data_IF_850374992602
#
_entry.id   IF_850374992602
#
_cell.length_a   1.000
_cell.length_b   1.000
_cell.length_c   1.000
_cell.angle_alpha   90.00
_cell.angle_beta   90.00
_cell.angle_gamma   90.00
#
_symmetry.space_group_name_H-M   'P 1'
#
loop_
_entity.id
_entity.type
_entity.pdbx_description
1 polymer ?
#
# COMPACT_ATOMS: atom_id res chain seq x y z
N UNK A 1 27.76 16.94 1.27
CA UNK A 1 27.21 16.13 0.06
C UNK A 1 26.74 17.23 -1.27
N UNK A 2 27.10 17.01 -2.52
CA UNK A 2 26.74 17.73 -3.88
C UNK A 2 25.63 16.93 -4.43
N UNK A 3 24.62 17.92 -4.62
CA UNK A 3 23.55 17.93 -5.63
C UNK A 3 23.60 16.50 -6.47
N UNK A 4 24.97 16.88 -7.38
CA UNK A 4 25.22 17.05 -8.62
C UNK A 4 25.87 15.50 -8.69
N UNK A 5 26.60 15.18 -7.40
CA UNK A 5 26.75 13.49 -7.01
C UNK A 5 25.48 13.13 -7.24
N UNK A 6 25.32 13.27 -6.21
CA UNK A 6 23.32 12.24 -5.69
C UNK A 6 22.67 12.08 -6.97
N UNK A 7 22.64 13.42 -7.93
CA UNK A 7 21.75 13.32 -8.70
C UNK A 7 22.10 12.29 -10.00
N UNK A 8 23.66 12.14 -10.20
CA UNK A 8 24.31 10.95 -10.95
C UNK A 8 24.14 9.53 -10.36
N UNK A 9 24.58 9.25 -9.27
CA UNK A 9 23.57 8.35 -8.47
C UNK A 9 22.67 7.66 -9.10
N UNK A 10 21.45 8.48 -8.97
CA UNK A 10 20.35 7.88 -8.87
C UNK A 10 19.92 7.79 -10.42
N UNK A 11 20.58 8.66 -11.21
CA UNK A 11 20.21 8.55 -12.95
C UNK A 11 20.85 7.05 -13.11
N UNK A 12 21.79 7.13 -12.51
CA UNK A 12 22.97 5.35 -13.11
C UNK A 12 22.06 4.54 -12.34
N UNK A 13 21.21 4.50 -11.33
CA UNK A 13 20.71 3.23 -11.03
C UNK A 13 19.46 3.84 -11.45
N UNK A 14 18.65 4.33 -11.87
CA UNK A 14 17.36 4.68 -12.80
C UNK A 14 17.72 4.02 -14.57
N UNK A 15 18.71 4.53 -14.72
CA UNK A 15 19.15 4.19 -16.21
C UNK A 15 19.75 2.51 -16.73
N UNK A 16 20.10 2.06 -15.52
CA UNK A 16 20.54 0.72 -15.26
C UNK A 16 22.31 0.65 -15.70
N UNK A 17 22.83 1.96 -16.14
CA UNK A 17 23.96 1.99 -17.01
C UNK A 17 24.72 3.55 -16.64
N UNK A 18 25.67 3.77 -16.42
CA UNK A 18 26.82 5.09 -16.62
C UNK A 18 26.50 5.77 -17.69
N UNK A 19 26.97 4.76 -19.21
CA UNK A 19 26.91 5.31 -20.30
C UNK A 19 25.39 5.94 -20.63
N UNK A 20 24.14 5.27 -20.01
CA UNK A 20 22.85 5.52 -20.75
C UNK A 20 22.41 6.63 -19.90
N UNK A 21 22.84 6.83 -18.61
CA UNK A 21 22.84 7.89 -17.71
C UNK A 21 23.41 9.27 -18.10
N UNK A 22 24.63 9.39 -18.64
CA UNK A 22 25.98 10.11 -19.28
C UNK A 22 24.67 10.86 -20.33
N UNK A 23 23.88 9.93 -21.29
CA UNK A 23 23.51 10.17 -22.39
C UNK A 23 22.64 11.24 -22.18
N UNK A 24 21.57 10.79 -20.78
CA UNK A 24 20.02 11.23 -20.42
C UNK A 24 21.21 12.84 -19.76
N UNK A 25 21.30 12.85 -18.73
CA UNK A 25 22.26 13.92 -18.30
C UNK A 25 23.03 15.10 -19.27
N UNK A 26 23.39 14.50 -20.04
CA UNK A 26 24.17 15.26 -21.55
C UNK A 26 25.40 15.69 -20.76
N UNK A 27 26.22 14.71 -20.44
CA UNK A 27 27.14 14.47 -20.11
C UNK A 27 28.27 13.62 -20.33
N UNK A 28 29.74 12.96 -20.30
CA UNK A 28 30.55 12.42 -20.56
C UNK A 28 30.45 11.15 -19.38
N UNK A 29 30.29 10.04 -19.58
CA UNK A 29 30.22 8.68 -19.19
C UNK A 29 31.41 8.88 -17.90
N UNK A 30 32.64 9.28 -17.96
CA UNK A 30 33.90 9.60 -17.36
C UNK A 30 33.44 10.87 -15.95
N UNK A 31 32.75 11.70 -16.84
CA UNK A 31 32.21 12.61 -15.55
C UNK A 31 31.44 12.39 -14.61
N UNK A 32 30.72 11.52 -15.19
CA UNK A 32 29.33 10.98 -14.36
C UNK A 32 30.18 9.68 -13.24
N UNK A 33 31.19 8.92 -14.02
CA UNK A 33 31.37 8.07 -13.04
C UNK A 33 32.49 8.53 -11.91
N UNK A 34 32.77 9.89 -11.96
CA UNK A 34 33.78 10.27 -11.18
C UNK A 34 32.37 11.03 -9.95
N UNK A 35 31.47 11.63 -10.89
CA UNK A 35 30.52 12.54 -9.60
C UNK A 35 29.97 10.84 -8.60
N UNK A 36 29.96 9.63 -8.75
CA UNK A 36 29.22 8.69 -8.35
C UNK A 36 30.31 7.83 -7.33
N UNK A 37 31.73 8.16 -7.89
CA UNK A 37 32.79 7.99 -6.99
C UNK A 37 33.46 9.02 -5.58
N UNK A 38 32.51 9.98 -5.93
CA UNK A 38 32.70 10.92 -5.24
C UNK A 38 31.72 10.99 -3.91
N UNK A 39 30.63 10.65 -4.47
CA UNK A 39 30.11 10.45 -2.99
C UNK A 39 29.80 9.06 -2.45
N UNK A 40 30.05 8.03 -3.57
CA UNK A 40 31.01 6.66 -2.69
C UNK A 40 31.85 7.14 -1.52
N UNK A 41 32.79 8.01 -2.12
CA UNK A 41 34.02 8.38 -0.79
C UNK A 41 33.61 9.91 0.19
N UNK A 42 32.63 10.14 0.01
CA UNK A 42 31.78 11.15 0.55
C UNK A 42 31.17 10.19 1.85
N UNK A 43 30.13 9.20 1.44
CA UNK A 43 29.46 8.61 2.21
C UNK A 43 30.17 7.58 3.30
N UNK A 44 31.41 6.92 2.17
CA UNK A 44 32.10 5.97 2.74
C UNK A 44 31.49 4.33 2.69
N UNK A 45 30.41 4.90 1.38
CA UNK A 45 29.76 3.46 1.17
C UNK A 45 29.47 2.97 -0.40
N UNK A 46 29.69 1.88 -1.18
CA UNK A 46 29.86 1.28 -2.13
C UNK A 46 28.64 1.35 -2.79
N UNK A 47 28.13 2.03 -3.69
CA UNK A 47 26.64 2.13 -4.32
C UNK A 47 26.51 1.43 -5.13
N UNK A 48 27.24 0.73 -6.15
CA UNK A 48 27.20 0.25 -7.19
C UNK A 48 28.33 -0.75 -7.28
N UNK A 49 28.14 -2.01 -7.96
CA UNK A 49 29.07 -2.86 -8.23
C UNK A 49 29.03 -3.02 -9.79
N UNK A 50 30.72 -3.95 -10.14
CA UNK A 50 30.45 -4.11 -11.35
C UNK A 50 30.45 -5.58 -12.00
N UNK A 51 29.19 -5.94 -11.99
CA UNK A 51 29.10 -7.84 -12.53
C UNK A 51 28.80 -7.56 -13.77
N UNK A 52 30.13 -8.23 -14.65
CA UNK A 52 30.65 -8.56 -15.61
C UNK A 52 31.04 -6.87 -16.27
N UNK A 53 29.77 -6.64 -17.54
CA UNK A 53 29.70 -5.66 -18.09
C UNK A 53 29.02 -4.14 -17.72
N UNK A 54 28.23 -4.73 -16.74
CA UNK A 54 26.96 -3.98 -15.96
C UNK A 54 27.07 -3.51 -14.72
N UNK A 55 26.57 -2.93 -14.26
CA UNK A 55 26.41 -1.90 -13.17
C UNK A 55 25.54 -2.26 -12.13
N UNK A 56 25.42 -2.95 -11.09
CA UNK A 56 24.38 -3.15 -10.34
C UNK A 56 24.28 -2.11 -9.19
N UNK A 57 23.86 -2.12 -8.42
CA UNK A 57 23.06 -1.59 -7.01
C UNK A 57 23.29 -2.02 -6.03
N UNK A 58 24.57 -1.51 -5.15
CA UNK A 58 24.74 -2.41 -3.42
C UNK A 58 22.99 -2.51 -2.75
N UNK A 59 23.61 -2.92 -2.42
CA UNK A 59 22.48 -3.25 -0.83
C UNK A 59 22.39 -2.22 -0.03
N UNK A 60 23.68 -1.16 -0.11
CA UNK A 60 23.71 0.02 0.66
C UNK A 60 23.24 1.32 -0.41
N UNK A 61 23.40 0.81 -1.43
CA UNK A 61 22.88 1.88 -2.65
C UNK A 61 21.17 1.47 -2.49
N UNK A 62 21.04 0.52 -2.73
CA UNK A 62 18.85 -0.02 -2.72
C UNK A 62 18.51 1.36 -1.65
N UNK A 63 19.09 1.07 0.02
CA UNK A 63 18.88 1.80 0.93
C UNK A 63 18.84 3.54 0.72
N UNK A 64 19.83 3.94 0.53
CA UNK A 64 19.88 5.03 -0.44
C UNK A 64 19.20 5.83 -0.94
N UNK A 65 18.83 4.73 -2.20
CA UNK A 65 18.02 5.18 -3.32
C UNK A 65 16.48 5.84 -3.42
N UNK A 66 15.68 5.31 -2.31
CA UNK A 66 14.36 6.19 -2.06
C UNK A 66 14.95 7.34 -1.26
N UNK A 67 16.11 7.63 -0.77
CA UNK A 67 16.03 8.88 0.06
C UNK A 67 16.39 9.90 -1.40
N UNK A 68 17.68 9.40 -2.40
CA UNK A 68 17.73 10.09 -3.89
C UNK A 68 16.90 10.48 -4.43
N UNK A 69 15.89 9.41 -4.79
CA UNK A 69 14.39 9.73 -5.44
C UNK A 69 13.47 11.16 -5.05
N UNK A 70 13.01 11.14 -3.43
CA UNK A 70 12.71 12.14 -2.83
C UNK A 70 13.67 13.04 -3.11
N UNK A 71 14.94 13.20 -2.89
CA UNK A 71 15.44 14.39 -3.02
C UNK A 71 15.28 15.05 -4.49
N UNK A 72 15.18 14.16 -5.54
CA UNK A 72 15.37 14.64 -7.55
C UNK A 72 13.86 15.00 -7.36
N UNK A 73 12.93 14.65 -6.46
CA UNK A 73 11.41 15.02 -6.88
C UNK A 73 11.20 16.16 -6.40
N UNK A 74 12.21 16.35 -5.23
CA UNK A 74 11.75 17.68 -4.37
C UNK A 74 12.62 18.99 -5.28
N UNK A 75 14.06 18.90 -5.93
CA UNK A 75 14.65 19.79 -7.03
C UNK A 75 13.90 19.70 -7.88
N UNK A 76 13.53 18.79 -8.35
CA UNK A 76 12.47 18.94 -9.72
C UNK A 76 10.93 19.73 -9.38
N UNK A 77 10.38 19.85 -8.02
CA UNK A 77 9.40 20.26 -7.97
C UNK A 77 9.44 21.83 -7.31
N UNK A 78 10.83 22.00 -6.94
CA UNK A 78 11.36 22.94 -6.73
C UNK A 78 11.78 24.25 -7.84
N UNK A 79 12.05 23.24 -9.14
CA UNK A 79 12.51 24.01 -10.26
C UNK A 79 11.23 24.54 -11.19
N UNK A 80 10.04 23.75 -10.49
CA UNK A 80 8.71 24.06 -11.48
C UNK A 80 7.71 25.62 -10.82
N UNK A 81 8.21 25.67 -9.21
CA UNK A 81 7.71 26.38 -8.45
C UNK A 81 8.52 27.41 -8.74
N UNK A 82 9.96 27.56 -9.12
CA UNK A 82 10.73 28.85 -9.72
C UNK A 82 10.66 29.63 -10.93
N UNK A 83 10.47 28.48 -11.77
CA UNK A 83 9.67 28.78 -13.20
C UNK A 83 8.40 29.36 -13.48
N UNK A 84 7.37 30.12 -12.22
CA UNK A 84 6.11 30.44 -12.42
C UNK A 84 5.39 29.50 -13.23
N UNK A 85 5.61 28.18 -13.77
CA UNK A 85 5.05 27.48 -14.27
C UNK A 85 3.59 26.64 -13.63
N UNK A 86 3.58 25.89 -12.59
CA UNK A 86 3.29 25.20 -11.72
C UNK A 86 1.68 25.79 -11.17
N UNK A 87 0.89 25.58 -12.44
CA UNK A 87 -0.77 25.16 -12.13
C UNK A 87 -0.86 23.53 -11.80
N UNK A 88 0.24 23.51 -13.61
CA UNK A 88 -0.16 21.82 -13.54
C UNK A 88 0.00 20.83 -12.06
N UNK A 89 -0.99 19.75 -11.66
CA UNK A 89 -0.40 18.87 -10.98
C UNK A 89 -0.07 17.58 -11.43
N UNK A 90 0.63 17.38 -10.88
CA UNK A 90 1.57 16.34 -12.18
C UNK A 90 2.74 15.33 -11.60
N UNK A 91 3.35 14.09 -11.93
CA UNK A 91 3.94 13.60 -10.99
C UNK A 91 3.59 11.81 -10.78
N UNK A 92 4.34 11.47 -10.01
CA UNK A 92 4.45 9.91 -9.25
C UNK A 92 3.78 10.38 -7.76
N UNK A 93 2.06 9.46 -7.11
CA UNK A 93 2.11 9.73 -6.12
C UNK A 93 1.55 8.12 -5.59
N UNK A 94 2.55 7.36 -4.52
CA UNK A 94 2.53 6.13 -4.19
C UNK A 94 1.26 5.90 -3.74
N UNK A 95 0.16 4.95 -3.45
CA UNK A 95 -0.68 4.90 -1.80
C UNK A 95 -0.65 3.65 -1.87
N UNK A 96 -0.66 3.07 -0.67
CA UNK A 96 -0.42 1.92 -0.13
C UNK A 96 -1.56 1.87 1.11
N UNK A 97 -2.63 0.31 0.59
CA UNK A 97 -3.49 -0.42 1.24
C UNK A 97 -3.07 -1.71 1.02
N UNK A 98 -4.46 -1.80 2.36
CA UNK A 98 -4.33 -3.41 2.78
C UNK A 98 -4.64 -4.44 0.82
N UNK A 99 -4.59 -5.05 0.48
CA UNK A 99 -4.79 -6.27 -0.14
C UNK A 99 -6.30 -5.88 -0.95
N UNK A 100 -6.92 -6.02 -0.30
CA UNK A 100 -8.30 -6.07 -0.58
C UNK A 100 -9.12 -4.78 -0.59
N UNK A 101 -8.42 -3.54 0.18
CA UNK A 101 -8.87 -2.26 -0.24
C UNK A 101 -8.34 -1.62 -1.52
N UNK A 102 -7.12 -2.06 -1.65
CA UNK A 102 -6.31 -2.42 -3.22
C UNK A 102 -7.04 -2.68 -4.50
N UNK A 103 -7.57 -3.53 -4.10
CA UNK A 103 -8.04 -4.46 -5.40
C UNK A 103 -9.48 -3.96 -5.42
N UNK A 104 -10.47 -4.11 -4.47
CA UNK A 104 -11.99 -3.08 -4.45
C UNK A 104 -12.38 -2.39 -4.49
N UNK A 105 -12.04 -1.06 -3.85
CA UNK A 105 -12.09 -0.13 -3.37
C UNK A 105 -11.26 1.04 -4.00
N UNK A 106 -9.96 1.27 -4.29
CA UNK A 106 -9.17 2.21 -4.60
C UNK A 106 -9.30 2.16 -6.32
N UNK A 107 -9.82 1.57 -6.93
CA UNK A 107 -9.70 1.62 -8.42
C UNK A 107 -11.01 2.45 -8.48
N UNK A 108 -12.20 2.46 -7.76
CA UNK A 108 -12.95 3.92 -7.99
C UNK A 108 -12.64 5.20 -7.85
N UNK A 109 -11.62 5.11 -6.33
CA UNK A 109 -11.47 6.55 -5.79
C UNK A 109 -10.09 7.01 -7.46
N UNK A 110 -9.34 5.99 -8.07
CA UNK A 110 -7.90 6.19 -8.88
C UNK A 110 -8.67 6.82 -10.08
N UNK A 111 -10.26 6.12 -10.35
CA UNK A 111 -10.68 6.83 -11.89
C UNK A 111 -11.23 8.20 -11.44
N UNK A 112 -11.73 8.31 -10.18
CA UNK A 112 -11.66 9.94 -9.97
C UNK A 112 -10.93 10.96 -10.18
N UNK A 113 -9.70 10.14 -9.44
CA UNK A 113 -7.98 11.16 -9.31
C UNK A 113 -7.67 11.37 -11.05
N UNK A 114 -7.86 10.73 -11.80
CA UNK A 114 -7.69 10.54 -12.87
C UNK A 114 -8.48 11.68 -13.89
N UNK A 115 -9.62 11.64 -13.51
CA UNK A 115 -10.69 12.76 -13.98
C UNK A 115 -10.07 14.24 -13.51
N UNK A 116 -10.00 14.02 -12.49
CA UNK A 116 -9.72 15.54 -11.90
C UNK A 116 -8.28 16.15 -12.43
N UNK A 117 -7.33 14.89 -12.19
CA UNK A 117 -5.90 15.16 -11.97
C UNK A 117 -4.77 14.48 -12.85
N UNK A 118 -5.75 14.71 -14.36
CA UNK A 118 -5.06 13.52 -15.23
C UNK A 118 -3.28 13.44 -15.51
N UNK A 119 -2.59 14.51 -14.63
CA UNK A 119 -1.04 14.71 -14.91
C UNK A 119 -0.30 13.68 -13.44
N UNK A 120 -1.31 13.24 -12.74
CA UNK A 120 -0.82 12.24 -12.07
C UNK A 120 -1.17 10.99 -12.05
N UNK A 121 0.13 10.10 -12.14
CA UNK A 121 0.50 8.55 -11.79
C UNK A 121 0.02 8.23 -10.44
N UNK A 122 -0.77 6.97 -10.26
CA UNK A 122 -0.86 6.53 -9.09
C UNK A 122 -0.10 5.21 -9.10
N UNK A 123 0.94 5.12 -8.10
CA UNK A 123 1.55 4.04 -7.86
C UNK A 123 0.91 3.18 -6.74
N UNK A 124 -0.10 2.11 -6.99
CA UNK A 124 -0.26 1.20 -5.90
C UNK A 124 0.63 -0.10 -5.24
N UNK A 125 0.50 0.18 -4.13
CA UNK A 125 1.48 -0.91 -3.15
C UNK A 125 0.63 -1.28 -2.43
N UNK A 126 0.06 -2.67 -2.95
CA UNK A 126 -0.59 -3.45 -1.86
C UNK A 126 0.21 -4.51 -0.82
N UNK A 127 -0.16 -3.75 0.67
CA UNK A 127 0.30 -4.92 1.45
C UNK A 127 -0.24 -4.88 2.77
N UNK A 128 -0.57 -5.87 3.45
CA UNK A 128 -1.20 -6.45 4.51
C UNK A 128 -0.57 -6.22 5.79
N UNK A 129 0.74 -6.20 5.71
CA UNK A 129 1.78 -6.19 6.31
C UNK A 129 1.28 -4.09 6.99
N UNK A 130 1.45 -4.42 8.03
CA UNK A 130 1.48 -3.07 8.82
C UNK A 130 2.95 -2.26 8.52
N UNK A 131 3.59 -1.98 7.32
CA UNK A 131 4.41 -1.53 6.45
C UNK A 131 4.65 -0.11 8.00
N UNK A 132 5.77 -0.37 7.97
CA UNK A 132 6.44 1.24 8.93
C UNK A 132 6.33 2.35 7.83
N UNK A 133 5.76 3.12 8.23
CA UNK A 133 5.11 4.35 7.23
C UNK A 133 6.85 5.59 7.74
N UNK A 134 7.17 4.95 8.64
CA UNK A 134 8.49 5.95 8.72
C UNK A 134 9.45 5.54 7.90
N UNK A 135 9.58 4.30 6.99
CA UNK A 135 10.64 4.51 5.66
C UNK A 135 10.11 4.91 4.50
N UNK A 136 9.28 5.39 4.88
CA UNK A 136 8.81 6.41 3.63
C UNK A 136 8.58 5.21 2.24
N UNK A 137 7.81 4.28 2.81
CA UNK A 137 7.47 3.46 1.50
C UNK A 137 6.20 3.47 0.59
N UNK A 138 5.40 4.85 1.47
CA UNK A 138 4.33 5.38 0.24
C UNK A 138 4.35 6.97 0.89
N UNK A 139 3.67 7.99 -0.21
CA UNK A 139 3.36 9.32 -0.08
C UNK A 139 2.00 8.82 1.07
N UNK A 140 1.01 8.24 0.96
CA UNK A 140 -0.12 8.18 1.08
C UNK A 140 -0.31 6.50 1.66
N UNK A 141 -1.03 6.57 3.19
CA UNK A 141 -1.55 5.28 3.27
C UNK A 141 -2.89 5.32 3.78
N UNK A 142 -3.90 3.90 3.38
CA UNK A 142 -5.62 3.32 4.01
C UNK A 142 -4.75 2.32 4.95
N UNK A 143 -4.91 3.11 6.32
CA UNK A 143 -4.86 2.13 7.20
C UNK A 143 -5.79 1.68 8.77
N UNK A 144 -6.28 0.58 8.78
CA UNK A 144 -7.14 0.77 9.82
C UNK A 144 -6.61 0.74 11.60
N UNK A 145 -5.93 0.89 11.74
CA UNK A 145 -5.25 2.10 12.77
C UNK A 145 -4.89 3.15 13.09
N UNK A 146 -5.37 4.11 13.91
CA UNK A 146 -4.52 5.62 14.20
C UNK A 146 -2.82 5.58 14.17
N UNK A 147 -2.35 6.58 13.41
CA UNK A 147 -1.04 6.93 13.46
C UNK A 147 -0.68 7.95 14.87
N UNK A 148 0.50 7.04 15.48
CA UNK A 148 0.69 7.62 16.89
C UNK A 148 1.78 8.33 16.52
N UNK A 149 2.58 8.16 15.13
CA UNK A 149 4.08 8.84 14.98
C UNK A 149 3.52 10.63 15.03
N UNK A 150 4.59 11.62 15.53
CA UNK A 150 4.64 12.70 15.55
C UNK A 150 4.61 13.06 13.70
N UNK A 151 5.34 12.95 13.20
CA UNK A 151 5.49 12.97 12.33
C UNK A 151 4.39 12.83 10.98
N UNK A 152 3.58 11.97 11.27
CA UNK A 152 2.36 11.96 10.66
C UNK A 152 0.97 12.37 10.68
N UNK A 153 0.56 12.83 9.76
CA UNK A 153 -0.51 13.04 9.60
C UNK A 153 -1.94 12.13 9.29
N UNK A 154 -2.67 11.73 10.30
CA UNK A 154 -4.00 11.31 10.09
C UNK A 154 -5.23 11.64 9.82
N UNK A 155 -6.27 11.60 8.95
CA UNK A 155 -7.42 11.60 8.81
C UNK A 155 -8.20 10.88 8.91
N UNK A 156 -9.13 10.12 10.30
CA UNK A 156 -9.99 9.23 10.38
C UNK A 156 -11.33 9.78 8.98
N UNK A 157 -11.42 8.62 8.41
CA UNK A 157 -12.27 8.66 7.03
C UNK A 157 -13.59 8.32 7.54
N UNK A 158 -13.74 7.38 7.94
CA UNK A 158 -14.99 6.89 8.30
C UNK A 158 -14.83 5.87 9.54
N UNK A 159 -15.82 4.91 10.68
CA UNK A 159 -15.73 3.77 10.72
C UNK A 159 -16.55 2.74 9.83
N UNK A 160 -15.50 1.60 9.95
CA UNK A 160 -16.04 0.48 8.34
C UNK A 160 -16.16 -0.79 9.08
N UNK A 161 -17.10 -1.73 9.23
CA UNK A 161 -17.52 -2.98 9.45
C UNK A 161 -17.10 -3.87 8.57
N UNK A 162 -16.83 -5.45 9.35
CA UNK A 162 -15.99 -6.48 8.74
C UNK A 162 -17.28 -7.64 8.92
N UNK A 163 -18.16 -8.44 8.31
CA UNK A 163 -18.67 -10.03 8.93
C UNK A 163 -18.10 -10.63 8.23
N UNK A 164 -18.77 -12.12 8.52
CA UNK A 164 -17.84 -13.17 8.37
C UNK A 164 -19.16 -13.56 6.68
N UNK A 165 -18.67 -14.26 5.66
CA UNK A 165 -18.64 -14.42 4.38
C UNK A 165 -18.20 -15.94 4.05
N UNK A 166 -19.44 -16.34 3.38
CA UNK A 166 -19.37 -17.68 2.68
C UNK A 166 -19.74 -17.43 1.50
N UNK A 167 -19.01 -18.30 0.18
CA UNK A 167 -20.01 -18.25 -1.18
C UNK A 167 -20.98 -18.81 -0.94
N UNK A 168 -22.30 -18.56 -1.68
CA UNK A 168 -23.57 -18.60 -2.29
C UNK A 168 -23.07 -20.65 -2.33
N UNK A 169 -22.51 -21.16 -2.89
CA UNK A 169 -22.94 -22.46 -3.14
C UNK A 169 -22.13 -23.52 -1.92
N UNK A 170 -21.31 -22.42 -1.41
CA UNK A 170 -21.01 -23.08 0.53
C UNK A 170 -21.93 -23.23 1.31
N UNK A 171 -22.75 -22.08 1.01
CA UNK A 171 -23.69 -22.16 1.94
C UNK A 171 -24.92 -23.36 1.61
N UNK A 172 -24.96 -23.31 0.53
CA UNK A 172 -26.36 -24.43 -0.50
C UNK A 172 -25.44 -25.54 0.26
N UNK A 173 -24.29 -26.04 0.22
CA UNK A 173 -24.01 -27.43 0.53
C UNK A 173 -23.82 -27.62 2.20
N UNK A 174 -23.60 -26.61 3.11
CA UNK A 174 -23.34 -27.10 4.14
C UNK A 174 -24.25 -26.40 5.70
N UNK A 175 -25.51 -25.37 4.23
CA UNK A 175 -26.15 -24.93 5.57
C UNK A 175 -25.77 -23.35 5.74
N UNK A 176 -26.62 -22.26 6.25
CA UNK A 176 -26.37 -21.18 6.65
C UNK A 176 -26.18 -21.09 8.24
N UNK A 177 -25.00 -20.92 8.64
CA UNK A 177 -24.61 -20.54 9.97
C UNK A 177 -25.00 -19.18 10.47
N UNK A 178 -25.90 -19.27 11.95
CA UNK A 178 -25.93 -17.96 12.33
C UNK A 178 -25.08 -17.84 13.52
N UNK A 179 -25.20 -18.54 13.85
CA UNK A 179 -24.37 -18.66 15.94
C UNK A 179 -23.20 -18.79 15.78
N UNK A 180 -22.43 -18.43 17.50
CA UNK A 180 -21.20 -19.18 16.99
C UNK A 180 -21.01 -20.47 18.05
N UNK A 181 -22.09 -21.18 18.17
CA UNK A 181 -22.39 -22.15 18.65
C UNK A 181 -22.06 -23.04 16.73
N UNK A 182 -23.21 -22.59 15.96
CA UNK A 182 -23.17 -23.45 14.49
C UNK A 182 -22.18 -23.46 13.79
N UNK A 183 -20.71 -21.95 13.89
CA UNK A 183 -19.65 -21.68 13.84
C UNK A 183 -18.83 -23.09 13.67
N UNK A 184 -18.80 -23.72 15.26
CA UNK A 184 -17.95 -24.33 15.58
C UNK A 184 -18.17 -26.16 14.78
N UNK A 185 -18.91 -26.17 13.89
CA UNK A 185 -19.77 -27.03 12.91
C UNK A 185 -18.58 -26.97 11.73
N UNK A 186 -18.09 -25.81 11.15
CA UNK A 186 -17.89 -25.84 9.77
C UNK A 186 -16.28 -25.31 9.95
N UNK A 187 -15.83 -25.16 8.76
CA UNK A 187 -14.58 -24.71 8.45
C UNK A 187 -14.18 -23.13 8.06
N UNK A 188 -12.62 -22.18 8.32
CA UNK A 188 -12.78 -21.44 8.08
C UNK A 188 -11.55 -21.22 7.52
N UNK A 189 -11.46 -19.88 6.84
CA UNK A 189 -9.87 -19.10 6.32
C UNK A 189 -9.05 -18.44 7.59
N UNK A 190 -8.23 -19.07 7.76
CA UNK A 190 -7.13 -18.37 8.21
C UNK A 190 -6.60 -17.62 8.37
N UNK A 191 -5.71 -16.80 8.59
CA UNK A 191 -4.47 -15.88 8.56
C UNK A 191 -3.36 -15.94 9.67
N UNK A 192 -2.97 -16.75 9.79
CA UNK A 192 -1.92 -16.87 10.73
C UNK A 192 -1.56 -18.57 11.46
N UNK A 193 -0.72 -18.65 11.76
CA UNK A 193 -0.22 -19.74 12.68
C UNK A 193 -0.05 -19.68 13.73
N UNK A 194 0.41 -18.24 14.38
CA UNK A 194 0.94 -17.82 16.00
C UNK A 194 -0.89 -18.02 16.68
N UNK A 195 -1.45 -17.99 15.88
CA UNK A 195 -2.97 -17.56 17.11
C UNK A 195 -3.44 -16.06 17.05
N UNK A 196 -2.58 -15.53 16.99
CA UNK A 196 -3.29 -14.01 16.89
C UNK A 196 -4.93 -13.91 16.01
N UNK A 197 -5.06 -14.16 15.31
CA UNK A 197 -6.24 -14.82 14.12
C UNK A 197 -7.24 -15.50 15.33
N UNK A 198 -7.42 -16.56 16.22
CA UNK A 198 -7.95 -17.23 16.81
C UNK A 198 -8.07 -16.37 17.76
N UNK A 199 -7.08 -15.55 19.03
CA UNK A 199 -6.84 -14.73 19.70
C UNK A 199 -7.95 -13.33 19.45
N UNK A 200 -8.14 -13.00 18.08
CA UNK A 200 -8.95 -12.08 17.51
C UNK A 200 -10.79 -12.53 17.49
N UNK A 201 -10.42 -13.90 16.89
CA UNK A 201 -12.08 -14.14 17.17
C UNK A 201 -12.77 -14.49 18.34
N UNK A 202 -11.84 -14.91 19.10
CA UNK A 202 -12.93 -15.18 20.61
C UNK A 202 -12.90 -13.84 21.12
N UNK A 203 -12.58 -12.76 20.69
CA UNK A 203 -12.94 -11.69 21.38
C UNK A 203 -14.60 -10.88 20.43
N UNK A 204 -14.71 -11.81 19.82
CA UNK A 204 -16.64 -11.99 19.04
C UNK A 204 -17.08 -13.26 19.25
N UNK A 205 -16.97 -14.23 20.84
CA UNK A 205 -17.33 -14.94 21.05
C UNK A 205 -17.40 -16.14 20.20
N UNK A 206 -16.26 -16.04 19.54
CA UNK A 206 -15.77 -17.57 18.27
C UNK A 206 -14.95 -17.90 18.92
N UNK A 207 -15.30 -19.08 19.95
CA UNK A 207 -14.01 -20.25 20.58
C UNK A 207 -13.24 -21.57 19.51
N UNK A 208 -12.68 -20.89 18.82
CA UNK A 208 -12.17 -21.55 17.46
C UNK A 208 -11.27 -22.39 17.83
N UNK A 209 -10.80 -23.15 17.29
CA UNK A 209 -9.27 -23.63 17.30
C UNK A 209 -8.60 -24.29 16.12
N UNK A 210 -7.41 -24.64 16.31
CA UNK A 210 -6.41 -24.61 14.72
C UNK A 210 -7.24 -25.54 13.95
N UNK A 211 -7.92 -26.91 14.31
CA UNK A 211 -8.42 -27.81 13.32
C UNK A 211 -9.66 -27.13 12.65
N UNK A 212 -9.98 -25.83 13.10
CA UNK A 212 -11.42 -25.27 12.36
C UNK A 212 -11.21 -24.66 10.91
N UNK A 213 -9.27 -24.76 10.65
CA UNK A 213 -9.30 -23.91 9.87
C UNK A 213 -8.80 -25.05 8.60
N UNK A 214 -9.18 -25.20 7.69
CA UNK A 214 -9.31 -25.57 6.44
C UNK A 214 -7.62 -24.76 5.74
N UNK A 215 -7.76 -24.00 5.35
CA UNK A 215 -6.26 -23.01 5.01
C UNK A 215 -5.97 -21.70 5.59
N UNK A 216 -4.60 -21.97 5.55
CA UNK A 216 -4.09 -20.27 6.29
C UNK A 216 -3.72 -19.88 5.12
N UNK A 217 -3.74 -17.94 5.05
CA UNK A 217 -3.77 -17.39 3.90
C UNK A 217 -3.51 -15.83 4.55
N UNK A 218 -1.59 -15.83 5.08
CA UNK A 218 -1.71 -14.31 5.18
C UNK A 218 -2.21 -13.02 4.45
N UNK A 219 -2.02 -13.52 3.38
CA UNK A 219 -2.86 -12.43 2.34
C UNK A 219 -4.04 -12.43 1.99
N UNK A 220 -4.50 -11.04 2.77
CA UNK A 220 -6.29 -11.02 2.96
C UNK A 220 -6.94 -10.82 0.88
N UNK A 221 -6.22 -11.00 0.01
CA UNK A 221 -6.71 -11.25 -1.53
C UNK A 221 -6.36 -12.60 -1.47
N UNK A 222 -5.96 -13.25 -1.41
CA UNK A 222 -5.47 -14.61 -1.62
C UNK A 222 -6.55 -15.52 -0.45
N UNK A 223 -7.22 -14.95 0.76
CA UNK A 223 -7.83 -15.44 1.92
C UNK A 223 -9.56 -15.37 1.26
N UNK A 224 -10.00 -14.14 0.52
CA UNK A 224 -10.63 -13.49 0.15
C UNK A 224 -10.80 -14.57 -1.02
N UNK A 225 -9.95 -14.64 -1.79
CA UNK A 225 -10.15 -15.63 -2.85
C UNK A 225 -10.68 -17.51 -3.02
N UNK A 226 -10.18 -17.86 -1.31
CA UNK A 226 -10.51 -19.12 -1.17
C UNK A 226 -11.88 -19.17 -0.60
N UNK A 227 -12.60 -17.71 -0.09
CA UNK A 227 -13.85 -17.98 0.75
C UNK A 227 -14.70 -17.80 -0.23
N UNK A 228 -14.56 -17.34 -1.64
CA UNK A 228 -15.19 -17.10 -2.89
C UNK A 228 -15.35 -18.43 -3.93
N UNK A 229 -14.16 -19.23 -3.52
CA UNK A 229 -13.97 -20.40 -4.25
C UNK A 229 -14.94 -21.54 -3.06
N UNK A 230 -15.46 -21.30 -1.68
CA UNK A 230 -16.36 -21.92 -1.18
C UNK A 230 -15.64 -23.17 -0.27
N UNK A 231 -14.01 -22.44 0.00
CA UNK A 231 -13.24 -23.14 0.91
C UNK A 231 -13.24 -23.15 2.39
N UNK A 232 -14.58 -22.38 2.66
CA UNK A 232 -14.55 -22.06 4.36
C UNK A 232 -15.04 -20.43 4.19
N UNK A 233 -15.70 -20.18 5.63
CA UNK A 233 -15.90 -18.93 6.28
C UNK A 233 -14.91 -18.11 6.00
N UNK A 234 -14.96 -16.95 6.30
CA UNK A 234 -13.87 -15.57 5.95
C UNK A 234 -14.70 -14.06 6.56
N UNK A 235 -13.23 -12.98 6.68
CA UNK A 235 -13.85 -12.10 7.31
C UNK A 235 -13.67 -11.29 6.53
N UNK A 236 -14.40 -9.80 6.09
CA UNK A 236 -14.33 -9.28 4.92
C UNK A 236 -14.95 -7.84 5.17
N UNK A 237 -15.05 -6.82 4.79
CA UNK A 237 -15.82 -5.47 4.98
C UNK A 237 -16.87 -5.54 3.73
N UNK A 238 -17.72 -5.27 4.44
CA UNK A 238 -18.90 -4.87 3.72
C UNK A 238 -19.52 -4.18 2.54
N UNK A 239 -18.53 -3.87 2.29
CA UNK A 239 -18.41 -2.72 0.97
C UNK A 239 -17.30 -3.55 -0.07
N UNK A 240 -16.79 -4.46 -0.16
CA UNK A 240 -15.76 -5.61 -0.62
C UNK A 240 -16.91 -6.74 -1.02
N UNK A 241 -17.39 -7.29 0.24
CA UNK A 241 -18.77 -8.00 0.27
C UNK A 241 -19.37 -7.79 -1.16
N UNK A 242 -20.24 -6.68 -0.72
CA UNK A 242 -21.22 -6.10 -1.55
C UNK A 242 -20.42 -6.22 -3.08
N UNK A 243 -19.61 -5.79 -3.59
CA UNK A 243 -19.21 -6.14 -4.63
C UNK A 243 -18.69 -7.39 -4.98
N UNK A 244 -18.98 -8.71 -4.72
CA UNK A 244 -18.80 -9.32 -4.58
C UNK A 244 -19.97 -10.81 -4.44
N UNK A 245 -21.01 -10.61 -5.49
CA UNK A 245 -22.46 -10.97 -5.82
C UNK A 245 -22.57 -12.74 -5.35
N UNK A 246 -20.85 -13.51 -5.49
CA UNK A 246 -21.05 -15.06 -4.94
C UNK A 246 -21.02 -15.38 -3.93
N UNK A 247 -20.70 -13.97 -2.83
CA UNK A 247 -20.88 -14.14 -1.53
C UNK A 247 -22.22 -13.98 -0.31
N UNK A 248 -22.65 -14.84 0.03
CA UNK A 248 -23.46 -14.09 1.43
C UNK A 248 -22.95 -14.32 2.84
N UNK A 249 -23.82 -13.17 3.59
CA UNK A 249 -23.28 -13.10 4.75
C UNK A 249 -23.66 -14.16 5.24
N UNK A 250 -23.06 -14.70 6.36
CA UNK A 250 -23.19 -15.68 7.36
C UNK A 250 -22.97 -15.54 8.74
N UNK A 251 -23.12 -15.98 9.77
CA UNK A 251 -23.18 -16.07 11.48
C UNK A 251 -23.46 -14.43 11.94
N UNK A 252 -24.89 -13.81 11.27
CA UNK A 252 -25.70 -12.87 11.72
C UNK A 252 -25.79 -12.33 12.89
N UNK A 253 -25.60 -13.66 13.81
CA UNK A 253 -25.99 -13.22 15.53
C UNK A 253 -24.41 -12.63 16.05
N UNK A 254 -23.25 -12.77 15.43
CA UNK A 254 -22.30 -11.87 15.68
C UNK A 254 -21.86 -10.26 15.61
N UNK A 255 -21.33 -9.62 16.47
CA UNK A 255 -21.41 -8.76 16.41
C UNK A 255 -20.75 -8.51 15.15
N UNK A 256 -21.01 -7.17 14.70
CA UNK A 256 -19.92 -6.75 13.80
C UNK A 256 -18.59 -6.12 13.81
N UNK A 257 -17.34 -6.70 13.20
CA UNK A 257 -16.18 -5.95 13.74
C UNK A 257 -16.08 -4.71 13.10
N UNK A 258 -16.24 -3.98 13.75
CA UNK A 258 -15.87 -2.31 13.87
C UNK A 258 -14.44 -1.88 13.91
N UNK A 259 -13.92 -1.31 13.13
CA UNK A 259 -12.62 -0.77 12.90
C UNK A 259 -12.82 0.81 12.36
N UNK A 260 -11.89 1.46 12.60
CA UNK A 260 -11.31 3.04 12.04
C UNK A 260 -10.48 2.77 10.73
N UNK A 261 -11.14 3.86 9.60
CA UNK A 261 -10.20 3.62 8.34
C UNK A 261 -9.60 4.86 8.46
N UNK A 262 -8.40 4.83 8.20
CA UNK A 262 -7.41 6.05 8.53
C UNK A 262 -6.64 6.41 6.74
N UNK A 263 -6.58 7.81 6.22
CA UNK A 263 -6.19 7.82 5.76
C UNK A 263 -4.55 8.81 6.68
N UNK A 264 -3.28 8.61 6.05
CA UNK A 264 -2.09 8.93 6.68
C UNK A 264 -1.52 9.05 5.44
N UNK A 265 -0.86 10.81 5.96
CA UNK A 265 0.62 10.78 4.94
C UNK A 265 1.66 11.47 5.84
N UNK A 266 3.11 11.64 5.37
CA UNK A 266 4.20 12.18 6.57
C UNK A 266 3.72 13.86 6.24
N UNK A 267 3.92 14.46 7.42
CA UNK A 267 3.84 16.12 6.92
C UNK A 267 4.38 16.80 6.24
N UNK A 268 5.50 16.36 6.23
CA UNK A 268 6.79 16.77 5.21
C UNK A 268 5.95 16.46 3.90
N UNK A 269 5.43 15.43 3.50
CA UNK A 269 5.04 15.26 1.84
C UNK A 269 3.95 16.16 1.79
N UNK A 270 2.99 16.01 2.81
CA UNK A 270 1.58 16.73 2.24
C UNK A 270 1.42 18.51 2.43
N UNK A 271 2.82 19.15 2.10
CA UNK A 271 3.36 20.12 1.46
C UNK A 271 3.11 20.18 0.33
N UNK A 272 3.51 19.11 -0.47
CA UNK A 272 3.46 18.60 -1.99
C UNK A 272 2.34 19.21 -2.68
N UNK A 273 2.33 19.73 -3.58
CA UNK A 273 0.71 20.53 -3.86
C UNK A 273 0.05 19.02 -4.59
N UNK A 274 0.51 18.05 -5.35
CA UNK A 274 -0.02 16.94 -6.28
C UNK A 274 -0.09 15.41 -4.70
N UNK A 275 0.79 15.57 -3.52
CA UNK A 275 0.13 14.67 -2.54
C UNK A 275 -1.10 15.00 -1.98
N UNK A 276 -1.22 16.18 -1.83
CA UNK A 276 -2.20 17.05 -0.66
C UNK A 276 -3.61 16.98 -1.61
N UNK A 277 -3.62 17.16 -3.00
CA UNK A 277 -4.85 17.44 -4.09
C UNK A 277 -5.23 15.72 -4.26
N UNK A 278 -4.28 14.43 -3.85
CA UNK A 278 -4.99 13.01 -3.98
C UNK A 278 -5.16 13.00 -2.66
N UNK A 279 -4.40 13.04 -1.43
CA UNK A 279 -4.66 12.96 -0.57
C UNK A 279 -6.64 13.26 -0.10
N UNK A 280 -7.16 14.49 -0.59
CA UNK A 280 -8.32 14.99 0.05
C UNK A 280 -9.22 14.83 -1.16
N UNK A 281 -8.78 14.26 -2.47
CA UNK A 281 -9.66 13.24 -3.19
C UNK A 281 -10.08 11.77 -3.15
N UNK A 282 -8.66 11.19 -2.25
CA UNK A 282 -9.08 9.84 -1.45
C UNK A 282 -10.17 10.17 -0.37
N UNK A 283 -9.68 10.67 0.67
CA UNK A 283 -10.35 11.59 1.81
C UNK A 283 -12.19 11.69 1.54
N UNK A 284 -12.18 12.16 0.33
CA UNK A 284 -13.60 12.23 -0.68
C UNK A 284 -14.50 10.82 -0.74
N UNK A 285 -13.62 10.41 -1.41
CA UNK A 285 -14.20 9.03 -1.86
C UNK A 285 -14.24 7.73 -0.55
N UNK A 286 -13.52 7.70 0.09
CA UNK A 286 -13.38 6.67 1.29
C UNK A 286 -14.24 7.78 2.63
N UNK A 287 -14.50 8.75 2.76
CA UNK A 287 -15.33 9.06 3.63
C UNK A 287 -17.06 8.54 3.48
N UNK A 288 -17.56 8.25 2.75
CA UNK A 288 -18.96 7.49 2.32
C UNK A 288 -18.82 6.08 2.15
N UNK A 289 -19.49 5.28 2.82
CA UNK A 289 -19.59 4.34 1.99
C UNK A 289 -20.08 3.76 1.02
N UNK A 290 -19.25 2.89 0.24
CA UNK A 290 -19.55 2.44 -1.13
C UNK A 290 -20.80 1.19 -1.51
N UNK A 291 -21.80 1.60 -0.75
CA UNK A 291 -22.96 0.69 -0.82
C UNK A 291 -24.20 1.55 -0.57
N UNK A 292 -24.56 1.58 -1.84
CA UNK A 292 -25.94 2.33 -2.23
C UNK A 292 -26.55 0.91 -2.54
#
# INVERSE_FOLDING_TARGET
>A
MDWNHLHAFLQTAEKGSLSAAARYMGVTQSTLSRQVSALETELGVTLFERVGRSVQVTQAGLALLEYARTMGTAAHDLALAAAGTSTAVDGVVSVTATDTVAAFLLPRAIQRINEVVPGVMIEVIADDAISDLRQREADIAIRHVRPQEPELIGRLLRHASAHFYASSDWVAKNGHPRSALDALKHRFIGTDRNGRYLSFLQQYGLHLTQSHFSVLAENTMVSWQMVRQGLGIGVTMEEIAALTPSVVRVLDDITPIKFPLWLVTHRELHTARRIRVVFDLLAQEFSVPTVE
#
